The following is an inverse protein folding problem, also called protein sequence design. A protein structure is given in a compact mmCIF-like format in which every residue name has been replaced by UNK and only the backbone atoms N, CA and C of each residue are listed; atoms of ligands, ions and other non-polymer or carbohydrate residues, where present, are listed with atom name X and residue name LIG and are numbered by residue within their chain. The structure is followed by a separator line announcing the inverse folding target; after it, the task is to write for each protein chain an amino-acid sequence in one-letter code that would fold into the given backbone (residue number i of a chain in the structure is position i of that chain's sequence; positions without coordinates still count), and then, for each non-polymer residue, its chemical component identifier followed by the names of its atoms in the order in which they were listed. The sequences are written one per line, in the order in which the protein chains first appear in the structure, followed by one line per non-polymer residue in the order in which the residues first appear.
data_IF_072824737967
#
_entry.id   IF_072824737967
#
_cell.length_a   1.000
_cell.length_b   1.000
_cell.length_c   1.000
_cell.angle_alpha   90.00
_cell.angle_beta   90.00
_cell.angle_gamma   90.00
#
_symmetry.space_group_name_H-M   'P 1'
#
loop_
_entity.id
_entity.type
_entity.pdbx_description
1 polymer ?
#
# COMPACT_ATOMS: atom_id res chain seq x y z
N UNK A 1 7.50 -26.56 -11.70
CA UNK A 1 8.48 -27.12 -12.49
C UNK A 1 9.36 -27.33 -12.02
N UNK A 2 10.54 -26.02 -12.06
CA UNK A 2 11.46 -25.65 -11.69
C UNK A 2 12.46 -26.73 -10.46
N UNK A 3 11.19 -26.94 -9.49
CA UNK A 3 12.04 -27.59 -8.78
C UNK A 3 11.82 -29.50 -9.13
N UNK A 4 11.10 -29.80 -9.78
CA UNK A 4 10.94 -31.10 -10.00
C UNK A 4 12.34 -31.02 -10.70
N UNK A 5 12.94 -30.28 -12.06
CA UNK A 5 13.89 -30.50 -12.95
C UNK A 5 14.90 -30.26 -12.12
N UNK A 6 15.22 -29.75 -10.67
CA UNK A 6 16.61 -29.82 -9.94
C UNK A 6 16.44 -31.25 -9.07
N UNK A 7 15.58 -31.73 -8.49
CA UNK A 7 14.76 -33.33 -8.15
C UNK A 7 15.88 -34.60 -9.11
N UNK A 8 15.15 -34.15 -10.21
CA UNK A 8 15.47 -35.20 -11.55
C UNK A 8 17.06 -35.16 -12.34
N UNK A 9 17.11 -34.01 -12.12
CA UNK A 9 19.10 -34.04 -12.35
C UNK A 9 19.72 -34.00 -11.16
N UNK A 10 19.72 -34.00 -9.94
CA UNK A 10 20.28 -34.80 -8.85
C UNK A 10 20.18 -36.39 -8.97
N UNK A 11 19.04 -36.64 -8.96
CA UNK A 11 18.31 -37.77 -9.21
C UNK A 11 19.58 -38.87 -10.25
N UNK A 12 19.43 -37.80 -11.57
CA UNK A 12 20.01 -38.45 -12.73
C UNK A 12 21.87 -38.48 -12.15
N UNK A 13 22.16 -37.71 -11.72
CA UNK A 13 23.70 -37.77 -10.83
C UNK A 13 24.14 -38.84 -10.11
N UNK A 14 23.19 -38.90 -9.18
CA UNK A 14 22.94 -39.95 -8.33
C UNK A 14 23.13 -41.58 -9.07
N UNK A 15 22.38 -41.74 -9.97
CA UNK A 15 21.87 -42.72 -10.65
C UNK A 15 23.08 -42.58 -11.92
N UNK A 16 23.90 -42.11 -12.03
CA UNK A 16 25.02 -42.20 -12.90
C UNK A 16 26.29 -42.63 -12.33
N UNK A 17 26.33 -42.19 -10.80
CA UNK A 17 27.46 -42.32 -9.83
C UNK A 17 27.58 -43.78 -9.62
N UNK A 18 25.84 -44.25 -9.45
CA UNK A 18 25.76 -45.83 -8.96
C UNK A 18 26.03 -46.32 -10.32
N UNK A 19 25.65 -46.04 -11.41
CA UNK A 19 26.09 -47.20 -12.44
C UNK A 19 27.65 -46.96 -12.83
N UNK A 20 28.24 -46.19 -12.40
CA UNK A 20 29.57 -46.07 -12.82
C UNK A 20 30.16 -47.31 -11.67
N UNK A 21 29.62 -46.78 -10.48
CA UNK A 21 30.62 -47.96 -9.20
C UNK A 21 29.93 -49.21 -9.73
N UNK A 22 28.49 -49.47 -10.57
CA UNK A 22 28.28 -51.16 -10.75
C UNK A 22 29.22 -51.15 -11.65
N UNK A 23 29.40 -50.87 -12.71
CA UNK A 23 30.34 -50.89 -14.00
C UNK A 23 31.56 -51.40 -13.75
N UNK A 24 32.01 -50.24 -12.58
CA UNK A 24 33.80 -50.16 -12.16
C UNK A 24 33.92 -51.84 -11.55
N UNK A 25 32.65 -52.63 -10.81
CA UNK A 25 32.73 -53.38 -10.24
C UNK A 25 32.70 -54.83 -10.58
N UNK A 26 31.39 -55.02 -12.17
CA UNK A 26 31.68 -55.43 -13.01
C UNK A 26 33.21 -55.84 -14.46
N UNK A 27 33.54 -54.94 -14.29
CA UNK A 27 35.40 -54.61 -15.01
C UNK A 27 36.35 -55.09 -14.61
N UNK A 28 36.38 -54.75 -12.98
CA UNK A 28 37.58 -54.96 -12.52
C UNK A 28 37.50 -56.06 -11.36
N UNK A 29 36.46 -56.36 -10.97
CA UNK A 29 35.61 -56.83 -9.60
C UNK A 29 35.66 -56.22 -8.42
N UNK A 30 36.03 -56.86 -7.39
CA UNK A 30 36.29 -56.39 -5.80
C UNK A 30 37.05 -55.65 -5.73
N UNK A 31 38.27 -54.85 -6.61
CA UNK A 31 39.69 -54.55 -6.00
C UNK A 31 39.09 -52.95 -5.62
N UNK A 32 40.56 -52.43 -4.96
CA UNK A 32 40.61 -51.35 -4.45
C UNK A 32 40.51 -50.39 -5.20
N UNK A 33 40.42 -50.70 -6.43
CA UNK A 33 40.66 -49.43 -7.89
C UNK A 33 38.88 -49.40 -7.68
N UNK A 34 37.61 -50.33 -8.16
CA UNK A 34 36.73 -50.50 -8.20
C UNK A 34 36.13 -49.16 -6.81
N UNK A 35 36.44 -49.44 -5.62
CA UNK A 35 36.15 -48.46 -4.66
C UNK A 35 36.52 -47.73 -4.77
N UNK A 36 37.73 -47.26 -5.12
CA UNK A 36 38.26 -45.96 -5.52
C UNK A 36 37.22 -44.95 -6.20
N UNK A 37 37.16 -45.22 -7.49
CA UNK A 37 35.79 -44.79 -8.60
C UNK A 37 34.60 -44.77 -8.35
N UNK A 38 34.05 -45.80 -7.12
CA UNK A 38 33.04 -45.52 -6.26
C UNK A 38 33.28 -44.20 -5.86
N UNK A 39 33.87 -44.14 -5.07
CA UNK A 39 34.15 -43.27 -3.98
C UNK A 39 34.55 -41.72 -4.57
N UNK A 40 35.41 -41.54 -5.75
CA UNK A 40 35.23 -40.30 -6.95
C UNK A 40 34.05 -40.00 -7.15
N UNK A 41 33.24 -40.84 -7.77
CA UNK A 41 31.70 -40.89 -8.51
C UNK A 41 30.49 -40.42 -7.23
N UNK A 42 30.94 -40.81 -6.10
CA UNK A 42 29.77 -40.10 -5.36
C UNK A 42 30.37 -38.95 -4.20
N UNK A 43 31.78 -38.56 -4.47
CA UNK A 43 32.41 -37.42 -4.02
C UNK A 43 31.77 -36.33 -5.10
N UNK A 44 32.34 -36.64 -6.25
CA UNK A 44 31.35 -35.32 -7.49
C UNK A 44 29.91 -35.55 -7.50
N UNK A 45 29.55 -36.93 -7.25
CA UNK A 45 28.24 -36.20 -7.23
C UNK A 45 27.81 -35.33 -5.70
N UNK A 46 27.78 -35.36 -4.79
CA UNK A 46 27.79 -34.62 -3.67
C UNK A 46 27.80 -33.38 -4.25
N UNK A 47 29.17 -33.05 -4.86
CA UNK A 47 29.63 -32.10 -4.97
C UNK A 47 28.78 -31.12 -5.91
N UNK A 48 28.38 -31.52 -7.07
CA UNK A 48 27.51 -31.14 -7.91
C UNK A 48 26.06 -30.68 -7.29
N UNK A 49 25.87 -32.31 -6.70
CA UNK A 49 24.07 -31.44 -5.61
C UNK A 49 23.98 -30.47 -5.34
N UNK A 50 25.20 -30.42 -3.93
CA UNK A 50 25.75 -29.34 -3.44
C UNK A 50 25.70 -27.71 -3.96
N UNK A 51 26.66 -27.83 -4.87
CA UNK A 51 26.58 -26.46 -5.96
C UNK A 51 25.30 -26.10 -6.83
N UNK A 52 24.39 -27.02 -6.97
CA UNK A 52 23.48 -26.91 -8.02
C UNK A 52 22.15 -26.03 -7.04
N UNK A 53 22.00 -26.95 -5.25
CA UNK A 53 21.30 -26.91 -4.42
C UNK A 53 21.85 -24.97 -4.17
N UNK A 54 23.18 -25.01 -3.47
CA UNK A 54 23.69 -23.22 -3.15
C UNK A 54 23.05 -22.67 -4.10
N UNK A 55 23.37 -22.61 -5.99
CA UNK A 55 23.09 -21.74 -7.12
C UNK A 55 21.48 -21.10 -6.93
N UNK A 56 20.44 -22.66 -7.05
CA UNK A 56 19.34 -22.06 -6.62
C UNK A 56 18.73 -21.40 -5.46
N UNK A 57 19.43 -21.40 -4.20
CA UNK A 57 18.74 -21.00 -2.86
C UNK A 57 19.45 -19.56 -3.62
N UNK A 58 20.42 -19.34 -3.71
CA UNK A 58 21.14 -17.54 -4.05
C UNK A 58 19.85 -17.27 -5.58
N UNK A 59 19.63 -17.82 -6.18
CA UNK A 59 18.74 -17.20 -7.30
C UNK A 59 17.39 -17.04 -6.86
N UNK A 60 16.98 -17.94 -5.89
CA UNK A 60 15.49 -18.04 -5.12
C UNK A 60 15.32 -16.13 -4.36
N UNK A 61 16.29 -16.37 -3.48
CA UNK A 61 17.14 -15.20 -2.68
C UNK A 61 16.86 -14.04 -3.10
N UNK A 62 17.44 -13.71 -4.19
CA UNK A 62 17.82 -12.99 -4.69
C UNK A 62 16.21 -12.35 -5.43
N UNK A 63 15.25 -13.49 -6.01
CA UNK A 63 14.27 -12.92 -6.84
C UNK A 63 12.79 -12.71 -5.34
N UNK A 64 13.33 -12.84 -4.25
CA UNK A 64 12.90 -12.70 -2.63
C UNK A 64 13.20 -11.25 -2.56
N UNK A 65 14.36 -10.92 -2.50
CA UNK A 65 14.82 -9.43 -2.48
C UNK A 65 14.09 -8.67 -3.48
N UNK A 66 14.17 -9.06 -5.21
CA UNK A 66 13.34 -8.32 -5.76
C UNK A 66 12.59 -7.68 -5.59
N UNK A 67 11.29 -8.72 -5.01
CA UNK A 67 9.88 -8.98 -4.48
C UNK A 67 9.62 -7.94 -3.82
N UNK A 68 10.92 -8.09 -2.20
CA UNK A 68 10.25 -7.49 -0.89
C UNK A 68 10.47 -5.53 -1.06
N UNK A 69 11.60 -5.81 -2.25
CA UNK A 69 12.22 -4.54 -2.53
C UNK A 69 10.84 -3.54 -3.31
N UNK A 70 10.48 -4.28 -3.99
CA UNK A 70 9.28 -4.30 -4.92
C UNK A 70 7.97 -3.45 -4.29
N UNK A 71 8.00 -4.38 -2.65
CA UNK A 71 6.74 -3.85 -2.00
C UNK A 71 7.37 -2.81 -0.96
N UNK A 72 8.36 -2.41 -0.76
CA UNK A 72 9.12 -1.43 -0.08
C UNK A 72 9.47 -2.27 1.32
N UNK A 73 9.52 -3.65 1.31
CA UNK A 73 10.17 -4.20 2.27
C UNK A 73 11.92 -4.00 2.60
N UNK A 74 12.41 -3.84 4.06
CA UNK A 74 14.04 -4.26 4.12
C UNK A 74 14.36 -5.56 3.51
N UNK A 75 15.50 -5.63 3.15
CA UNK A 75 16.25 -6.25 2.82
C UNK A 75 16.74 -7.67 3.82
N UNK A 76 16.22 -7.33 5.00
CA UNK A 76 16.25 -8.31 6.12
C UNK A 76 14.98 -9.10 5.96
N UNK A 77 14.05 -8.36 6.17
CA UNK A 77 12.27 -8.73 5.82
C UNK A 77 12.08 -9.56 4.72
N UNK A 78 12.28 -9.55 3.57
CA UNK A 78 12.20 -9.89 2.22
C UNK A 78 13.28 -11.41 2.12
N UNK A 79 13.63 -12.23 3.58
CA UNK A 79 13.91 -13.58 3.61
C UNK A 79 12.94 -14.99 3.14
N UNK A 80 11.79 -13.94 3.39
CA UNK A 80 10.57 -15.39 3.20
C UNK A 80 9.63 -14.90 2.54
N UNK A 81 8.68 -15.41 1.68
CA UNK A 81 7.33 -15.20 1.40
C UNK A 81 6.58 -14.94 2.44
N UNK A 82 6.29 -16.04 3.48
CA UNK A 82 5.73 -15.75 4.79
C UNK A 82 5.75 -14.60 5.25
N UNK A 83 7.25 -13.99 5.38
CA UNK A 83 8.11 -12.62 5.96
C UNK A 83 7.10 -11.61 5.37
N UNK A 84 6.78 -11.65 3.78
CA UNK A 84 6.57 -10.35 2.79
C UNK A 84 4.59 -10.18 3.35
N UNK A 85 4.12 -11.75 3.23
CA UNK A 85 2.83 -11.53 3.29
C UNK A 85 2.55 -11.21 4.40
N UNK A 86 3.21 -11.62 5.68
CA UNK A 86 3.10 -10.86 7.24
C UNK A 86 3.31 -9.47 7.43
N UNK A 87 4.24 -9.12 6.91
CA UNK A 87 4.49 -7.59 6.71
C UNK A 87 3.54 -6.86 5.63
N UNK A 88 2.93 -7.55 4.64
CA UNK A 88 1.63 -7.00 3.91
C UNK A 88 0.55 -6.96 4.51
N UNK A 89 0.22 -7.68 5.17
CA UNK A 89 -0.79 -8.17 6.42
C UNK A 89 -0.98 -7.27 6.96
N UNK A 90 0.18 -7.04 8.06
CA UNK A 90 0.27 -5.78 9.10
C UNK A 90 0.43 -4.40 8.44
N UNK A 91 0.72 -3.91 7.39
CA UNK A 91 0.64 -2.69 6.96
C UNK A 91 -0.88 -2.75 6.19
N UNK A 92 -1.80 -3.46 5.63
CA UNK A 92 -3.25 -3.46 5.33
C UNK A 92 -3.97 -3.35 6.32
N UNK A 93 -3.54 -3.73 7.57
CA UNK A 93 -4.07 -3.91 8.91
C UNK A 93 -4.00 -2.37 9.62
N UNK A 94 -3.07 -2.01 9.91
CA UNK A 94 -2.79 -0.75 9.97
C UNK A 94 -3.50 0.33 9.28
N UNK A 95 -3.90 0.36 8.00
CA UNK A 95 -3.87 1.36 6.86
C UNK A 95 -5.50 0.96 7.37
N UNK A 96 -5.93 0.10 7.76
CA UNK A 96 -7.52 -0.38 7.88
C UNK A 96 -7.46 0.20 9.03
N UNK A 97 -6.90 0.19 10.26
CA UNK A 97 -7.21 0.72 11.45
C UNK A 97 -6.88 2.44 11.27
N UNK A 98 -6.06 2.88 10.57
CA UNK A 98 -6.38 4.25 10.43
C UNK A 98 -7.63 4.98 9.04
N UNK A 99 -7.82 4.03 8.27
CA UNK A 99 -9.33 4.23 7.70
C UNK A 99 -10.81 4.29 8.90
N UNK A 100 -10.74 3.13 9.37
CA UNK A 100 -11.85 3.06 10.08
C UNK A 100 -11.64 4.43 11.60
N UNK A 101 -10.64 4.49 11.39
CA UNK A 101 -10.86 5.84 12.59
C UNK A 101 -11.02 7.16 12.09
N UNK A 102 -10.39 7.63 10.70
CA UNK A 102 -10.77 8.42 9.84
C UNK A 102 -12.05 8.96 9.59
N UNK A 103 -12.77 7.72 9.29
CA UNK A 103 -13.91 7.34 8.83
C UNK A 103 -14.99 7.97 10.32
N UNK A 104 -14.08 7.74 11.25
CA UNK A 104 -15.09 8.12 12.80
C UNK A 104 -15.04 9.23 12.83
N UNK A 105 -14.48 10.39 12.33
CA UNK A 105 -14.47 12.24 12.59
C UNK A 105 -15.26 12.43 12.03
N UNK A 106 -15.86 13.03 13.19
CA UNK A 106 -16.51 14.30 13.07
C UNK A 106 -16.55 15.50 12.26
N UNK A 107 -15.59 15.93 12.45
CA UNK A 107 -14.66 16.70 11.27
C UNK A 107 -14.90 16.75 9.90
N UNK A 108 -15.35 17.35 9.20
CA UNK A 108 -15.37 17.03 7.77
C UNK A 108 -14.59 17.19 6.97
N UNK A 109 -13.75 16.19 6.28
CA UNK A 109 -12.22 15.81 5.53
C UNK A 109 -12.62 14.80 4.60
N UNK A 110 -11.39 15.04 3.47
CA UNK A 110 -11.88 14.41 2.89
C UNK A 110 -10.50 14.20 1.90
N UNK A 111 -10.15 12.65 1.47
CA UNK A 111 -8.70 12.42 0.91
C UNK A 111 -9.09 12.19 -0.63
N UNK A 112 -8.75 12.58 -1.46
CA UNK A 112 -8.86 12.84 -3.01
C UNK A 112 -7.30 11.91 -3.73
N UNK A 113 -7.43 10.57 -4.40
CA UNK A 113 -6.40 10.09 -5.09
C UNK A 113 -5.73 10.93 -6.22
N UNK A 114 -4.78 10.22 -6.31
CA UNK A 114 -4.38 11.15 -7.97
C UNK A 114 -4.60 10.83 -9.09
N UNK A 115 -6.16 10.51 -9.37
CA UNK A 115 -7.33 10.25 -10.39
C UNK A 115 -8.47 11.13 -10.11
N UNK A 116 -8.35 11.73 -9.17
CA UNK A 116 -9.23 13.11 -9.41
C UNK A 116 -10.36 12.08 -8.30
N UNK A 117 -10.31 11.00 -7.89
CA UNK A 117 -11.40 10.29 -7.56
C UNK A 117 -11.64 10.92 -5.43
N UNK A 118 -12.33 10.56 -5.07
CA UNK A 118 -12.23 10.50 -3.36
C UNK A 118 -12.23 9.30 -2.53
N UNK A 119 -10.89 8.62 -2.22
CA UNK A 119 -10.24 7.56 -1.33
C UNK A 119 -10.49 7.42 -0.57
N UNK A 120 -10.88 8.36 0.52
CA UNK A 120 -11.92 8.41 2.09
C UNK A 120 -12.12 9.64 2.39
N UNK A 121 -13.28 9.71 3.14
CA UNK A 121 -14.09 10.34 3.76
C UNK A 121 -14.43 10.67 5.05
N UNK A 122 -14.45 11.65 6.24
CA UNK A 122 -14.99 11.22 7.04
C UNK A 122 -16.15 11.24 7.18
N UNK A 123 -16.81 11.12 8.40
CA UNK A 123 -18.32 10.85 8.78
C UNK A 123 -18.91 12.24 8.73
N UNK A 124 -18.06 13.43 9.07
CA UNK A 124 -18.63 14.84 9.09
C UNK A 124 -18.91 14.94 7.41
N UNK A 125 -17.87 14.94 6.33
CA UNK A 125 -17.97 15.00 5.31
C UNK A 125 -19.09 14.26 4.64
N UNK A 126 -19.34 13.19 4.63
CA UNK A 126 -20.52 12.51 4.72
C UNK A 126 -22.12 13.22 4.92
N UNK A 127 -21.92 13.15 6.05
CA UNK A 127 -23.60 14.00 6.60
C UNK A 127 -23.63 15.63 5.90
N UNK A 128 -22.64 16.21 5.68
CA UNK A 128 -22.94 17.10 4.75
C UNK A 128 -23.90 17.46 3.43
N UNK A 129 -23.30 16.50 2.82
CA UNK A 129 -23.26 16.22 1.29
C UNK A 129 -23.72 14.81 1.13
N UNK A 130 -25.23 14.21 0.37
CA UNK A 130 -25.22 13.22 -0.15
C UNK A 130 -24.48 12.53 -1.45
N UNK A 131 -23.51 13.42 -1.64
CA UNK A 131 -22.86 12.91 -2.79
C UNK A 131 -21.36 12.58 -2.43
N UNK A 132 -21.10 13.00 -1.15
CA UNK A 132 -20.00 12.85 -0.60
C UNK A 132 -19.61 11.06 0.02
N UNK A 133 -19.20 10.17 -1.18
CA UNK A 133 -19.18 9.11 -1.84
C UNK A 133 -18.05 8.42 -2.00
N UNK A 134 -17.72 7.36 -1.39
CA UNK A 134 -16.30 7.07 -1.39
C UNK A 134 -16.06 6.01 -3.29
N UNK A 135 -15.12 7.11 -3.88
CA UNK A 135 -15.11 6.37 -5.14
C UNK A 135 -15.61 7.51 -6.03
N UNK A 136 -16.56 8.88 -5.42
CA UNK A 136 -16.95 9.85 -6.32
C UNK A 136 -15.92 10.76 -6.66
N UNK A 137 -16.59 11.49 -8.11
CA UNK A 137 -15.65 12.31 -8.23
C UNK A 137 -15.21 13.59 -7.19
N UNK A 138 -13.96 14.24 -6.97
CA UNK A 138 -13.97 15.25 -6.22
C UNK A 138 -14.87 16.40 -7.23
N UNK A 139 -14.29 16.71 -8.61
CA UNK A 139 -15.11 17.88 -9.27
C UNK A 139 -16.59 17.87 -9.01
N UNK A 140 -17.29 16.63 -8.95
CA UNK A 140 -18.68 17.15 -8.80
C UNK A 140 -19.26 17.57 -7.33
N UNK A 141 -18.45 17.56 -6.71
CA UNK A 141 -19.05 17.30 -5.10
C UNK A 141 -18.14 19.00 -4.97
N UNK A 142 -16.75 19.27 -4.97
CA UNK A 142 -16.08 20.66 -4.41
C UNK A 142 -15.88 21.63 -5.84
N UNK A 143 -16.24 21.31 -6.98
CA UNK A 143 -15.96 22.12 -8.31
C UNK A 143 -14.14 22.40 -8.11
N UNK A 144 -13.90 23.50 -8.90
CA UNK A 144 -12.75 23.84 -8.94
C UNK A 144 -11.93 24.03 -7.51
N UNK A 145 -12.52 23.70 -6.48
CA UNK A 145 -12.47 23.99 -5.23
C UNK A 145 -10.78 23.28 -4.65
N UNK A 146 -10.87 22.13 -5.25
CA UNK A 146 -9.77 21.15 -5.33
C UNK A 146 -8.80 21.40 -5.75
N UNK A 147 -8.24 22.27 -6.98
CA UNK A 147 -7.15 22.78 -7.53
C UNK A 147 -6.69 24.13 -6.98
N UNK A 148 -7.43 24.56 -6.07
CA UNK A 148 -7.15 25.98 -5.62
C UNK A 148 -6.26 25.95 -4.63
N UNK A 149 -5.38 26.76 -4.08
CA UNK A 149 -4.53 26.46 -2.55
C UNK A 149 -5.36 26.87 -1.61
N UNK A 150 -6.14 28.02 -1.36
CA UNK A 150 -7.05 28.44 -0.73
C UNK A 150 -8.68 28.71 -1.49
N UNK A 151 -9.51 27.45 -1.30
CA UNK A 151 -10.82 27.44 -1.70
C UNK A 151 -12.16 28.00 -0.93
N UNK A 152 -13.22 28.23 -1.21
CA UNK A 152 -14.32 28.31 -0.94
C UNK A 152 -15.50 27.76 -1.55
N UNK A 153 -15.70 26.68 -1.09
CA UNK A 153 -16.71 25.37 -1.52
C UNK A 153 -18.08 25.77 -0.57
N UNK A 154 -19.18 25.49 -1.54
CA UNK A 154 -20.41 24.91 -0.71
C UNK A 154 -20.39 23.63 -0.49
N UNK A 155 -20.62 22.72 0.53
CA UNK A 155 -21.32 21.53 0.74
C UNK A 155 -22.85 21.52 1.39
N UNK A 156 -23.61 21.07 0.77
CA UNK A 156 -24.99 21.12 1.44
C UNK A 156 -25.48 22.39 1.63
N UNK A 157 -25.77 23.14 2.71
CA UNK A 157 -26.45 24.48 2.80
C UNK A 157 -25.07 25.04 3.54
N UNK A 158 -23.89 24.64 3.62
CA UNK A 158 -23.37 25.39 4.25
C UNK A 158 -21.73 25.65 3.46
N UNK A 159 -21.10 26.75 3.63
CA UNK A 159 -19.27 27.13 2.99
C UNK A 159 -18.74 26.91 4.08
N UNK A 160 -17.58 26.52 3.34
CA UNK A 160 -16.43 26.33 3.80
C UNK A 160 -15.24 26.54 3.12
N UNK A 161 -14.47 27.25 4.12
CA UNK A 161 -13.14 27.86 3.67
C UNK A 161 -12.14 25.98 3.64
N UNK A 162 -11.47 25.46 2.03
CA UNK A 162 -10.73 24.57 2.15
C UNK A 162 -9.32 24.63 2.33
N UNK A 163 -8.74 23.44 3.37
CA UNK A 163 -7.59 23.69 3.36
C UNK A 163 -6.54 22.21 2.74
N UNK A 164 -5.96 22.47 2.36
CA UNK A 164 -5.67 21.07 1.40
C UNK A 164 -4.02 20.91 2.10
N UNK A 165 -4.00 19.54 2.37
CA UNK A 165 -2.66 18.98 2.52
C UNK A 165 -2.21 17.96 1.52
N UNK A 166 -1.14 17.90 0.90
CA UNK A 166 -0.36 16.95 0.26
C UNK A 166 -0.53 15.36 0.71
N UNK A 167 -0.30 14.50 0.03
CA UNK A 167 -0.15 13.17 0.93
C UNK A 167 1.34 12.78 -0.57
N UNK A 168 1.79 12.01 -0.28
CA UNK A 168 2.36 11.50 -1.31
C UNK A 168 1.81 10.43 -1.93
N UNK A 169 2.63 10.22 -3.09
CA UNK A 169 1.84 9.81 -4.46
C UNK A 169 1.03 10.46 -5.37
N UNK A 170 0.65 11.66 -4.99
CA UNK A 170 0.08 12.65 -5.53
C UNK A 170 -1.32 12.65 -5.18
N UNK A 171 -1.28 12.15 -3.98
CA UNK A 171 -3.13 12.46 -3.31
C UNK A 171 -2.84 13.70 -2.49
N UNK A 172 -4.44 14.07 -2.08
CA UNK A 172 -4.70 15.29 -1.36
C UNK A 172 -5.51 14.82 -0.72
N UNK A 173 -5.60 15.71 0.76
CA UNK A 173 -6.17 15.69 2.49
C UNK A 173 -6.61 16.96 1.87
N UNK A 174 -8.12 17.18 1.90
CA UNK A 174 -8.58 18.67 1.83
C UNK A 174 -9.58 18.43 3.58
N UNK A 175 -9.21 19.57 4.37
CA UNK A 175 -9.92 19.60 5.51
C UNK A 175 -11.29 20.95 5.20
N UNK A 176 -12.27 20.81 5.78
CA UNK A 176 -13.43 21.61 5.32
C UNK A 176 -13.64 22.48 6.63
N UNK A 177 -13.02 23.39 6.68
CA UNK A 177 -12.86 24.43 7.89
C UNK A 177 -14.53 25.04 8.16
N UNK A 178 -15.29 25.64 8.18
CA UNK A 178 -16.56 26.40 8.35
C UNK A 178 -15.73 27.84 8.21
N UNK A 179 -16.45 28.12 6.68
CA UNK A 179 -16.49 29.87 6.71
C UNK A 179 -17.04 29.92 7.54
N UNK A 180 -16.77 31.05 8.47
CA UNK A 180 -17.78 31.79 9.58
C UNK A 180 -18.98 32.08 8.93
N UNK A 181 -19.82 32.60 9.66
CA UNK A 181 -21.47 33.37 9.39
C UNK A 181 -21.06 34.49 8.53
N UNK A 182 -21.15 34.73 7.18
CA UNK A 182 -21.26 35.52 6.06
C UNK A 182 -21.96 36.34 6.62
N UNK A 183 -22.09 37.75 6.85
CA UNK A 183 -22.81 38.55 6.64
C UNK A 183 -22.88 39.22 5.76
N UNK A 184 -24.59 39.81 5.07
CA UNK A 184 -24.48 40.42 4.17
C UNK A 184 -23.90 41.79 3.65
N UNK A 185 -23.41 42.63 3.23
CA UNK A 185 -22.91 44.24 3.76
C UNK A 185 -24.32 44.86 4.06
N UNK A 186 -25.37 44.81 3.74
CA UNK A 186 -26.76 45.12 3.71
C UNK A 186 -27.49 44.67 5.24
N UNK A 187 -27.05 43.56 5.70
CA UNK A 187 -27.33 42.83 7.32
C UNK A 187 -26.19 43.16 8.37
N UNK A 188 -24.65 44.01 7.82
CA UNK A 188 -24.36 44.92 8.52
C UNK A 188 -24.50 46.10 8.98
N UNK A 189 -24.81 46.61 7.34
CA UNK A 189 -25.42 48.21 7.55
C UNK A 189 -26.18 48.12 8.28
N UNK A 190 -27.25 47.18 8.09
CA UNK A 190 -28.83 47.55 9.34
C UNK A 190 -28.37 47.20 10.79
N UNK A 191 -27.24 46.32 10.85
CA UNK A 191 -26.84 45.95 12.85
C UNK A 191 -25.96 46.80 12.88
N UNK A 192 -24.99 48.12 12.21
CA UNK A 192 -24.61 49.37 12.86
C UNK A 192 -25.34 50.42 12.72
N UNK A 193 -26.90 50.41 11.68
CA UNK A 193 -27.54 51.30 12.14
C UNK A 193 -27.89 51.09 13.32
N UNK A 194 -28.66 50.16 13.52
CA UNK A 194 -29.39 49.64 14.60
C UNK A 194 -28.49 49.72 16.04
N UNK A 195 -27.25 49.64 15.72
CA UNK A 195 -26.02 50.03 16.90
C UNK A 195 -26.19 51.44 17.12
N UNK A 196 -26.25 52.09 16.55
CA UNK A 196 -25.90 53.56 16.22
C UNK A 196 -27.24 54.38 17.18
N UNK A 197 -28.62 53.87 16.45
CA UNK A 197 -29.66 54.22 16.99
C UNK A 197 -29.93 53.36 18.64
N UNK A 198 -28.89 53.17 18.97
CA UNK A 198 -29.07 52.20 20.77
C UNK A 198 -30.06 50.91 20.59
N UNK A 199 -30.37 50.41 19.56
CA UNK A 199 -31.07 49.51 19.38
C UNK A 199 -30.41 48.34 20.04
N UNK A 200 -30.52 47.30 21.17
CA UNK A 200 -29.73 46.63 21.62
C UNK A 200 -30.70 45.06 21.13
N UNK A 201 -31.69 44.47 20.16
CA UNK A 201 -32.54 43.36 20.02
C UNK A 201 -32.04 43.49 18.46
N UNK A 202 -30.82 43.93 18.01
CA UNK A 202 -30.99 43.65 16.62
C UNK A 202 -30.60 41.78 16.38
N UNK A 203 -31.04 41.11 15.56
CA UNK A 203 -30.55 39.48 15.30
C UNK A 203 -30.37 39.88 13.69
N UNK A 204 -29.30 39.07 13.04
CA UNK A 204 -29.40 38.17 11.96
C UNK A 204 -30.62 37.40 11.70
N UNK A 205 -31.05 37.50 10.75
CA UNK A 205 -31.81 36.80 10.09
C UNK A 205 -31.50 35.32 9.44
N UNK A 206 -31.97 34.27 9.76
CA UNK A 206 -31.37 33.07 9.42
C UNK A 206 -31.48 32.68 8.04
N UNK A 207 -30.05 32.82 7.79
CA UNK A 207 -29.64 32.61 5.99
C UNK A 207 -30.61 31.36 5.97
N UNK A 208 -31.12 31.30 4.57
CA UNK A 208 -31.68 29.89 3.57
C UNK A 208 -30.28 29.18 3.61
#
# INVERSE_FOLDING_TARGET
MRRLSVALIANAVWMLAALLAVGGVMLFGASPLALLVAALGCAAALAVTATIGFRSDRAFAEKLGAIGEAVGLKPQDATSVEAIVTSLGQRLDRAHQFKAAFHRLKHPALVIGADGRLTGLTAGAEALDRRAVEGGSADDLLGEAHTAEDGLVSMGRRRFVTERHELSHGRLLIELVPAGYHIADDDFDAFVTALRQGRTGFRFDPWG
#
